data_IF_220066380075
#
_entry.id   IF_220066380075
#
_cell.length_a   1.000
_cell.length_b   1.000
_cell.length_c   1.000
_cell.angle_alpha   90.00
_cell.angle_beta   90.00
_cell.angle_gamma   90.00
#
_symmetry.space_group_name_H-M   'P 1'
#
loop_
_entity.id
_entity.type
_entity.pdbx_description
1 polymer ?
#
# COMPACT_ATOMS: atom_id res chain seq x y z
N UNK A 1 -9.60 7.20 21.80
CA UNK A 1 -8.94 6.20 21.03
C UNK A 1 -7.60 6.46 21.06
N UNK A 2 -6.54 5.88 21.10
CA UNK A 2 -5.12 6.11 20.81
C UNK A 2 -4.82 5.40 19.61
N UNK A 3 -4.47 5.80 18.39
CA UNK A 3 -3.97 5.30 17.37
C UNK A 3 -2.46 5.82 16.90
N UNK A 4 -1.43 4.45 16.10
CA UNK A 4 -0.19 4.51 16.28
C UNK A 4 -0.10 4.04 14.89
N UNK A 5 0.96 4.60 13.75
CA UNK A 5 1.25 3.49 12.66
C UNK A 5 3.02 3.31 13.11
N UNK A 6 3.69 1.81 13.18
CA UNK A 6 4.34 1.72 13.09
C UNK A 6 5.17 0.96 11.56
N UNK A 7 6.57 0.80 11.52
CA UNK A 7 7.35 0.35 10.42
C UNK A 7 6.83 -1.36 10.94
N UNK A 8 6.78 -2.01 9.37
CA UNK A 8 6.54 -3.41 9.77
C UNK A 8 8.04 -4.04 9.79
N UNK A 9 8.23 -5.18 10.86
CA UNK A 9 9.94 -5.64 11.25
C UNK A 9 9.63 -7.25 10.76
N UNK A 10 10.89 -7.92 10.69
CA UNK A 10 10.35 -8.99 10.74
C UNK A 10 10.08 -10.10 12.05
N UNK A 11 9.95 -9.65 13.21
CA UNK A 11 9.65 -10.28 14.41
C UNK A 11 8.17 -9.37 14.37
N UNK A 12 7.50 -8.86 13.67
CA UNK A 12 6.36 -8.25 13.56
C UNK A 12 4.98 -9.08 12.35
N UNK A 13 5.68 -9.94 11.54
CA UNK A 13 4.88 -10.47 10.61
C UNK A 13 3.57 -11.43 10.94
N UNK A 14 3.91 -11.64 12.53
CA UNK A 14 2.48 -12.17 13.01
C UNK A 14 1.66 -11.31 13.04
N UNK A 15 1.94 -9.80 13.42
CA UNK A 15 0.97 -8.87 14.13
C UNK A 15 0.01 -8.19 12.61
N UNK A 16 0.29 -8.93 11.25
CA UNK A 16 -0.23 -8.24 10.14
C UNK A 16 -1.52 -9.06 10.20
N UNK A 17 -2.56 -8.16 9.73
CA UNK A 17 -4.13 -8.64 9.34
C UNK A 17 -3.83 -10.07 8.88
N UNK A 18 -5.12 -10.74 8.99
CA UNK A 18 -4.77 -12.15 8.92
C UNK A 18 -5.31 -12.56 7.18
N UNK A 19 -5.78 -11.83 6.52
CA UNK A 19 -5.65 -12.04 5.37
C UNK A 19 -4.38 -11.17 4.46
N UNK A 20 -3.90 -10.06 5.11
CA UNK A 20 -2.36 -9.60 4.73
C UNK A 20 -1.74 -10.56 4.77
N UNK A 21 -1.66 -11.38 5.52
CA UNK A 21 -0.67 -12.52 6.38
C UNK A 21 -0.46 -13.81 5.17
N UNK A 22 -1.78 -14.06 4.71
CA UNK A 22 -1.93 -15.04 3.65
C UNK A 22 -2.22 -15.17 2.57
N UNK A 23 -2.27 -13.89 2.15
CA UNK A 23 -2.93 -13.20 0.71
C UNK A 23 -1.15 -12.76 0.00
N UNK A 24 -1.16 -14.15 -0.93
CA UNK A 24 0.36 -13.81 -2.19
C UNK A 24 -0.41 -13.18 -2.98
N UNK A 25 -1.30 -12.69 -3.25
CA UNK A 25 -2.03 -12.27 -5.14
C UNK A 25 -0.68 -11.36 -5.20
N UNK A 26 0.16 -10.52 -5.09
CA UNK A 26 0.79 -9.85 -5.62
C UNK A 26 2.37 -10.44 -5.54
N UNK A 27 2.42 -11.02 -4.89
CA UNK A 27 3.88 -11.69 -4.56
C UNK A 27 4.35 -13.16 -4.94
N UNK A 28 3.40 -13.44 -6.14
CA UNK A 28 3.19 -14.37 -6.75
C UNK A 28 3.08 -14.66 -8.13
N UNK A 29 3.68 -15.43 -8.94
CA UNK A 29 3.13 -14.88 -10.68
C UNK A 29 1.83 -16.27 -10.65
N UNK A 30 1.02 -16.12 -11.38
CA UNK A 30 0.31 -16.85 -11.11
C UNK A 30 0.30 -17.94 -11.94
N UNK A 31 1.15 -17.86 -12.80
CA UNK A 31 2.08 -19.11 -13.67
C UNK A 31 2.35 -20.18 -12.89
N UNK A 32 3.06 -19.93 -11.72
CA UNK A 32 3.84 -20.27 -10.44
C UNK A 32 2.98 -21.21 -9.69
N UNK A 33 1.54 -20.21 -9.65
CA UNK A 33 0.88 -20.46 -8.21
C UNK A 33 -0.37 -21.68 -8.89
N UNK A 34 -0.27 -21.65 -10.04
CA UNK A 34 -1.04 -22.83 -11.06
C UNK A 34 -0.78 -24.38 -10.86
N UNK A 35 0.66 -24.27 -10.68
CA UNK A 35 1.62 -25.51 -10.25
C UNK A 35 1.92 -25.93 -9.10
N UNK A 36 0.43 -26.57 -8.59
CA UNK A 36 -0.24 -27.07 -7.38
C UNK A 36 0.65 -27.70 -6.92
N UNK A 37 1.90 -28.55 -7.08
CA UNK A 37 2.60 -29.55 -6.89
C UNK A 37 3.48 -28.63 -6.03
N UNK A 38 3.58 -27.86 -6.12
CA UNK A 38 5.08 -27.26 -5.44
C UNK A 38 4.40 -25.58 -4.61
N UNK A 39 3.22 -25.99 -4.06
CA UNK A 39 2.69 -24.72 -3.27
C UNK A 39 2.70 -25.08 -1.85
N UNK A 40 3.24 -24.03 -1.21
CA UNK A 40 4.43 -23.97 -0.05
C UNK A 40 2.67 -23.26 0.89
N UNK A 41 2.26 -23.32 2.02
CA UNK A 41 1.54 -22.82 2.53
C UNK A 41 1.49 -21.40 2.18
N UNK A 42 0.55 -20.47 1.72
CA UNK A 42 0.53 -19.36 1.50
C UNK A 42 1.00 -18.41 3.07
N UNK A 43 1.22 -18.62 3.98
CA UNK A 43 1.57 -17.88 4.85
C UNK A 43 2.88 -18.18 4.90
N UNK A 44 3.84 -18.76 4.99
CA UNK A 44 5.41 -19.24 4.64
C UNK A 44 5.50 -18.58 3.14
N UNK A 45 5.01 -18.46 2.03
CA UNK A 45 5.22 -17.80 1.09
C UNK A 45 5.13 -16.02 1.29
N UNK A 46 4.15 -15.57 2.00
CA UNK A 46 4.40 -14.42 2.47
C UNK A 46 5.51 -13.68 3.16
N UNK A 47 5.74 -15.00 4.01
CA UNK A 47 6.79 -14.45 4.82
C UNK A 47 8.33 -14.41 4.09
N UNK A 48 8.33 -15.29 3.77
CA UNK A 48 9.59 -15.53 2.62
C UNK A 48 9.74 -14.32 1.95
N UNK A 49 8.59 -13.95 1.09
CA UNK A 49 9.13 -12.95 0.45
C UNK A 49 8.85 -11.51 0.99
N UNK A 50 8.60 -11.28 2.07
CA UNK A 50 8.34 -9.76 2.80
C UNK A 50 10.09 -9.86 3.99
N UNK A 51 10.55 -11.58 4.17
CA UNK A 51 11.81 -11.14 4.48
C UNK A 51 13.13 -11.12 3.61
N UNK A 52 12.17 -11.37 2.22
CA UNK A 52 13.51 -11.17 1.08
C UNK A 52 13.39 -9.64 0.85
N UNK A 53 12.23 -8.93 0.52
CA UNK A 53 12.21 -7.60 0.56
C UNK A 53 12.90 -6.94 1.41
N UNK A 54 12.34 -7.26 2.89
CA UNK A 54 13.64 -6.25 4.12
C UNK A 54 15.08 -6.66 3.96
N UNK A 55 15.63 -7.55 3.16
CA UNK A 55 16.86 -7.74 3.54
C UNK A 55 17.36 -7.16 2.30
N UNK A 56 16.83 -6.84 1.24
CA UNK A 56 17.30 -6.56 0.16
C UNK A 56 17.66 -5.06 -0.36
N UNK A 57 15.51 -4.47 0.29
CA UNK A 57 15.37 -3.47 0.34
C UNK A 57 15.23 -2.41 1.36
N UNK A 58 14.71 -2.98 2.52
CA UNK A 58 14.63 -2.31 3.86
C UNK A 58 13.00 -2.76 4.22
N UNK A 59 12.71 -1.74 4.90
CA UNK A 59 11.06 -2.10 5.21
C UNK A 59 10.13 -1.66 4.48
N UNK A 60 8.95 -2.38 3.91
CA UNK A 60 8.02 -2.14 2.56
C UNK A 60 6.83 -3.09 3.42
N UNK A 61 6.71 -2.10 4.74
CA UNK A 61 5.01 -2.26 5.22
C UNK A 61 5.14 -1.16 6.45
N UNK A 62 3.66 -0.52 6.64
CA UNK A 62 3.36 -0.16 8.06
C UNK A 62 2.33 -0.68 8.89
N UNK A 63 2.30 -0.96 9.74
CA UNK A 63 0.92 -1.17 10.71
C UNK A 63 0.32 -0.26 11.60
N UNK A 64 -1.06 -0.70 11.29
CA UNK A 64 -1.64 0.65 12.35
C UNK A 64 -2.28 -0.14 13.58
N UNK A 65 -2.35 0.41 14.60
CA UNK A 65 -2.70 -0.14 15.64
C UNK A 65 -3.71 0.83 16.51
N UNK A 66 -4.93 0.57 17.11
CA UNK A 66 -5.93 1.11 17.64
C UNK A 66 -6.41 0.85 19.15
N UNK A 67 -5.73 1.73 20.29
CA UNK A 67 -5.73 0.92 21.16
C UNK A 67 -5.22 -0.49 21.64
N UNK A 68 -4.02 -0.39 21.05
CA UNK A 68 -2.89 -1.71 21.01
C UNK A 68 -3.72 -3.14 19.99
N UNK A 69 -4.95 -3.05 19.59
CA UNK A 69 -4.79 -3.89 18.54
C UNK A 69 -4.61 -3.28 16.77
N UNK A 70 -4.44 -4.64 16.06
CA UNK A 70 -4.41 -4.43 15.18
C UNK A 70 -5.59 -3.81 13.92
N UNK A 71 -5.16 -2.56 13.66
CA UNK A 71 -6.40 -2.49 12.89
C UNK A 71 -6.55 -1.98 11.27
N UNK A 72 -4.65 -2.00 10.73
CA UNK A 72 -4.64 -2.37 9.14
C UNK A 72 -3.34 -2.37 8.94
N UNK A 73 -3.00 -2.63 7.44
CA UNK A 73 -1.45 -2.41 7.29
C UNK A 73 -1.49 -1.66 5.71
N UNK A 74 -0.58 -1.94 5.18
CA UNK A 74 -0.14 -0.95 3.71
C UNK A 74 1.24 -1.97 3.88
N UNK A 75 1.23 -2.81 2.52
CA UNK A 75 2.73 -3.04 2.25
C UNK A 75 2.93 -2.55 0.56
N UNK A 76 4.71 -2.26 0.68
CA UNK A 76 4.65 -1.46 -0.81
C UNK A 76 6.46 -2.18 -0.84
N UNK A 77 6.44 -2.29 -2.30
CA UNK A 77 8.11 -2.60 -2.63
C UNK A 77 8.21 -2.50 -4.36
N UNK A 78 9.56 -2.49 -4.38
CA UNK A 78 9.86 -1.77 -5.53
C UNK A 78 9.36 -2.94 -7.11
N UNK A 79 8.81 -2.85 -7.75
CA UNK A 79 8.41 -2.85 -8.98
C UNK A 79 9.02 -4.24 -9.36
N UNK A 80 10.03 -4.42 -9.04
CA UNK A 80 10.90 -5.80 -9.34
C UNK A 80 10.73 -6.69 -8.52
N UNK A 81 10.19 -6.51 -6.85
CA UNK A 81 10.11 -7.44 -6.19
C UNK A 81 7.53 -8.13 -6.16
N UNK A 82 7.40 -7.70 -6.91
CA UNK A 82 5.92 -7.56 -7.26
C UNK A 82 5.48 -8.47 -8.76
N UNK A 83 6.01 -9.87 -8.83
CA UNK A 83 6.10 -10.24 -10.35
C UNK A 83 4.10 -10.26 -11.00
N UNK A 84 3.03 -10.09 -9.74
CA UNK A 84 2.20 -10.10 -11.06
C UNK A 84 1.79 -8.58 -11.59
N UNK A 85 2.31 -7.35 -11.16
CA UNK A 85 2.75 -6.12 -11.28
C UNK A 85 2.94 -6.28 -12.95
N UNK A 86 3.84 -7.20 -13.60
CA UNK A 86 3.82 -7.53 -14.77
C UNK A 86 3.02 -7.91 -15.73
N UNK A 87 1.98 -8.52 -15.34
CA UNK A 87 0.39 -8.68 -15.46
C UNK A 87 -0.64 -7.67 -16.09
N UNK A 88 -0.85 -6.46 -15.50
CA UNK A 88 -1.68 -5.78 -15.70
C UNK A 88 -1.81 -5.37 -17.14
N UNK A 89 -2.79 -4.57 -17.51
CA UNK A 89 -2.76 -4.09 -18.79
C UNK A 89 -2.22 -2.68 -19.04
N UNK A 90 -1.78 -2.08 -18.04
CA UNK A 90 -1.45 -0.70 -17.87
C UNK A 90 -0.07 -0.67 -16.71
N UNK A 91 0.74 -2.21 -17.18
CA UNK A 91 2.28 -1.85 -16.85
C UNK A 91 3.08 -1.65 -18.34
N UNK A 92 3.96 -1.20 -17.72
CA UNK A 92 4.86 -1.30 -16.60
C UNK A 92 4.89 -0.57 -15.61
N UNK A 93 4.76 -0.31 -14.15
CA UNK A 93 5.51 0.82 -13.18
C UNK A 93 6.56 1.58 -13.32
N UNK A 94 6.31 2.92 -13.12
CA UNK A 94 7.41 3.66 -13.27
C UNK A 94 8.44 3.32 -13.15
N UNK A 95 10.21 3.59 -14.06
CA UNK A 95 11.46 2.99 -12.77
C UNK A 95 11.39 3.92 -11.47
N UNK A 96 11.13 4.72 -11.22
CA UNK A 96 11.31 5.75 -10.42
C UNK A 96 10.10 5.75 -9.02
N UNK A 97 9.12 4.73 -9.57
CA UNK A 97 8.45 4.88 -8.58
C UNK A 97 8.61 3.00 -7.95
N UNK A 98 7.98 2.89 -6.03
CA UNK A 98 7.45 2.13 -5.32
C UNK A 98 6.39 1.89 -5.78
N UNK A 99 5.85 0.59 -5.36
CA UNK A 99 4.75 0.03 -5.73
C UNK A 99 3.99 -0.60 -4.46
N UNK A 100 2.61 0.12 -4.29
CA UNK A 100 1.37 -0.01 -2.88
C UNK A 100 1.05 -1.20 -3.19
N UNK A 101 1.00 -2.27 -3.21
CA UNK A 101 0.75 -3.87 -3.00
C UNK A 101 -0.88 -3.71 -1.98
N UNK A 102 -0.81 -3.34 -0.89
CA UNK A 102 -1.53 -3.84 -0.13
C UNK A 102 -1.97 -2.81 0.92
N UNK A 103 -3.27 -2.24 1.20
CA UNK A 103 -3.71 -1.21 1.76
C UNK A 103 -5.13 -1.91 2.60
N UNK A 104 -4.89 -2.53 3.73
CA UNK A 104 -6.23 -3.15 4.50
C UNK A 104 -6.32 -2.59 5.83
N UNK A 105 -7.71 -2.76 5.79
CA UNK A 105 -8.57 -2.19 7.51
C UNK A 105 -8.80 -2.86 7.70
N UNK A 106 -8.93 -3.41 8.93
CA UNK A 106 -9.83 -4.18 9.36
C UNK A 106 -11.38 -3.56 9.73
N UNK A 107 -12.33 -4.98 9.74
CA UNK A 107 -13.45 -4.08 9.98
C UNK A 107 -13.79 -3.41 11.18
N UNK A 108 -13.61 -4.00 12.39
CA UNK A 108 -14.16 -2.52 13.45
C UNK A 108 -13.50 -1.58 12.97
N UNK A 109 -12.57 -1.37 12.09
CA UNK A 109 -12.00 -0.02 11.94
C UNK A 109 -11.90 0.57 10.84
N UNK A 110 -13.14 0.27 9.59
CA UNK A 110 -13.49 0.75 8.62
C UNK A 110 -13.27 1.83 8.39
N UNK A 111 -14.41 2.40 9.26
CA UNK A 111 -14.79 3.86 9.40
C UNK A 111 -13.78 4.57 10.40
N UNK A 112 -12.72 4.53 10.55
CA UNK A 112 -11.78 4.90 11.07
C UNK A 112 -10.76 5.42 10.52
N UNK A 113 -10.21 6.65 10.17
CA UNK A 113 -9.17 7.15 8.96
C UNK A 113 -8.07 6.13 9.39
N UNK A 114 -8.19 5.08 9.01
CA UNK A 114 -6.87 4.02 9.49
C UNK A 114 -6.11 4.22 7.90
N UNK A 115 -6.93 4.13 6.95
CA UNK A 115 -6.18 4.02 5.61
C UNK A 115 -5.54 5.40 5.26
N UNK A 116 -6.15 6.57 5.81
CA UNK A 116 -5.19 7.52 5.37
C UNK A 116 -3.59 7.44 6.36
N UNK A 117 -4.02 6.81 7.19
CA UNK A 117 -2.89 7.24 8.16
C UNK A 117 -1.79 6.27 7.77
N UNK A 118 -2.33 5.20 7.53
CA UNK A 118 -1.19 3.88 6.48
C UNK A 118 -0.52 5.11 5.46
N UNK A 119 -1.44 5.02 4.65
CA UNK A 119 -0.86 6.26 2.82
C UNK A 119 0.31 7.30 3.80
N UNK A 120 -0.39 8.21 4.38
CA UNK A 120 0.86 9.11 5.36
C UNK A 120 2.22 8.54 5.66
N UNK A 121 1.59 7.17 7.17
CA UNK A 121 3.07 6.74 6.98
C UNK A 121 4.05 6.16 5.76
N UNK A 122 3.46 5.04 4.94
CA UNK A 122 3.61 5.56 3.75
C UNK A 122 4.47 6.20 2.91
N UNK A 123 3.99 7.14 2.64
CA UNK A 123 5.04 8.66 1.98
C UNK A 123 5.65 8.82 2.98
N UNK A 124 5.68 8.98 4.51
CA UNK A 124 6.27 9.59 5.17
C UNK A 124 7.87 8.79 4.79
N UNK A 125 7.81 7.65 5.22
CA UNK A 125 9.04 6.51 5.20
C UNK A 125 9.47 6.46 3.51
N UNK A 126 8.91 6.72 2.56
CA UNK A 126 9.45 6.81 1.26
C UNK A 126 10.17 8.07 0.71
N UNK A 127 9.08 8.99 1.26
CA UNK A 127 10.27 10.61 1.37
C UNK A 127 11.90 10.32 1.77
N UNK A 128 11.88 9.95 3.26
CA UNK A 128 12.76 9.68 4.02
C UNK A 128 13.90 9.05 3.02
N UNK A 129 13.49 8.38 1.86
CA UNK A 129 14.25 6.82 1.42
C UNK A 129 14.41 7.93 0.23
N UNK A 130 14.15 9.09 -0.20
CA UNK A 130 14.44 9.69 -1.39
C UNK A 130 13.73 9.15 -2.46
N UNK A 131 12.62 8.28 -2.50
CA UNK A 131 11.91 7.55 -3.04
C UNK A 131 10.95 8.55 -4.05
N UNK A 132 10.70 8.73 -5.50
CA UNK A 132 10.27 10.03 -6.36
C UNK A 132 8.23 10.28 -6.38
N UNK A 133 8.11 8.65 -6.90
CA UNK A 133 6.92 8.35 -6.37
C UNK A 133 6.51 6.92 -5.54
N UNK A 134 5.17 6.64 -5.48
CA UNK A 134 4.38 5.93 -5.82
C UNK A 134 3.13 5.45 -6.17
N UNK A 135 3.31 4.26 -6.70
CA UNK A 135 1.94 4.05 -8.08
C UNK A 135 1.08 3.02 -7.16
N UNK A 136 0.00 2.78 -7.76
CA UNK A 136 -0.76 1.69 -7.54
C UNK A 136 -1.87 1.03 -8.78
N UNK A 137 -1.76 -0.39 -8.76
CA UNK A 137 -3.05 -0.86 -9.46
C UNK A 137 -4.08 -0.46 -8.83
N UNK A 138 -4.77 0.86 -9.14
CA UNK A 138 -6.09 0.53 -8.45
C UNK A 138 -7.53 -0.43 -8.99
N UNK A 139 -8.44 -0.93 -8.73
CA UNK A 139 -9.66 -1.44 -9.12
C UNK A 139 -10.71 -0.82 -8.84
N UNK A 140 -11.25 -0.74 -10.42
CA UNK A 140 -12.79 -0.17 -10.53
C UNK A 140 -14.04 -1.08 -10.25
N UNK A 141 -15.24 -1.12 -9.70
CA UNK A 141 -15.95 -1.83 -9.80
C UNK A 141 -17.11 -1.64 -10.95
N UNK A 142 -17.68 -2.33 -11.75
CA UNK A 142 -18.36 -1.77 -12.72
C UNK A 142 -19.84 -2.63 -12.33
N UNK A 143 -20.73 -1.35 -12.30
CA UNK A 143 -22.37 -1.94 -11.61
C UNK A 143 -22.50 -3.17 -12.22
N UNK A 144 -22.37 -3.29 -13.65
CA UNK A 144 -22.46 -4.73 -14.39
C UNK A 144 -22.20 -5.45 -15.09
N UNK A 145 -21.15 -6.35 -14.27
CA UNK A 145 -19.60 -7.18 -14.94
C UNK A 145 -20.14 -8.48 -15.95
N UNK A 146 -21.81 -8.54 -15.76
CA UNK A 146 -22.30 -9.69 -16.73
C UNK A 146 -22.46 -9.56 -18.37
N UNK A 147 -22.69 -8.70 -18.43
CA UNK A 147 -22.97 -8.50 -20.20
C UNK A 147 -21.50 -8.36 -20.77
N UNK A 148 -20.59 -7.90 -20.17
CA UNK A 148 -19.23 -7.68 -20.97
C UNK A 148 -18.46 -9.54 -21.03
N UNK A 149 -18.58 -10.40 -20.56
CA UNK A 149 -17.70 -11.42 -20.25
C UNK A 149 -18.48 -12.52 -21.22
N UNK A 150 -19.84 -12.31 -22.09
CA UNK A 150 -20.38 -12.55 -23.39
C UNK A 150 -19.47 -12.18 -24.66
N UNK A 151 -18.79 -11.21 -24.75
CA UNK A 151 -18.30 -11.13 -25.94
C UNK A 151 -17.12 -10.83 -26.31
N UNK A 152 -15.99 -11.82 -26.10
CA UNK A 152 -14.78 -12.06 -26.25
C UNK A 152 -14.43 -13.14 -25.81
N UNK A 153 -14.65 -14.07 -26.78
CA UNK A 153 -14.27 -15.52 -26.77
C UNK A 153 -13.02 -15.76 -26.82
N UNK A 154 -11.90 -15.29 -26.06
CA UNK A 154 -10.46 -16.10 -25.82
C UNK A 154 -10.10 -16.00 -24.34
N UNK A 155 -9.37 -16.52 -23.93
CA UNK A 155 -8.75 -16.21 -22.45
C UNK A 155 -7.76 -15.43 -22.53
N UNK A 156 -7.93 -14.59 -22.02
CA UNK A 156 -6.80 -13.17 -22.07
C UNK A 156 -6.58 -12.95 -20.81
N UNK A 157 -4.99 -12.04 -21.39
CA UNK A 157 -4.29 -11.52 -20.25
C UNK A 157 -5.35 -11.15 -18.98
N UNK A 158 -6.26 -11.07 -19.01
CA UNK A 158 -7.30 -10.38 -17.78
C UNK A 158 -7.51 -12.02 -16.75
N UNK A 159 -7.92 -13.10 -17.47
CA UNK A 159 -8.14 -14.44 -16.66
C UNK A 159 -6.92 -14.71 -16.14
N UNK A 160 -5.92 -14.70 -16.99
CA UNK A 160 -4.32 -14.71 -15.78
C UNK A 160 -4.89 -13.81 -14.59
N UNK A 161 -4.82 -12.41 -14.89
CA UNK A 161 -4.76 -11.61 -13.57
C UNK A 161 -6.08 -11.81 -12.91
N UNK A 162 -7.37 -12.63 -12.83
CA UNK A 162 -8.66 -12.86 -12.19
C UNK A 162 -8.31 -13.98 -11.50
N UNK A 163 -7.15 -14.89 -12.42
CA UNK A 163 -7.11 -16.44 -11.98
C UNK A 163 -7.16 -16.76 -10.49
N UNK A 164 -7.83 -16.93 -9.30
CA UNK A 164 -7.53 -17.22 -7.92
C UNK A 164 -6.78 -18.25 -7.95
N UNK A 165 -5.83 -17.71 -6.91
CA UNK A 165 -4.69 -18.88 -6.33
C UNK A 165 -5.47 -20.15 -5.98
N UNK A 166 -5.11 -21.26 -6.40
CA UNK A 166 -6.29 -22.49 -5.86
C UNK A 166 -5.09 -23.00 -5.04
N UNK A 167 -5.15 -23.01 -3.92
CA UNK A 167 -4.18 -23.72 -2.87
C UNK A 167 -4.35 -24.10 -1.48
N UNK A 168 -5.46 -22.98 -0.96
CA UNK A 168 -5.87 -23.43 0.65
C UNK A 168 -7.18 -24.62 0.70
N UNK A 169 -6.92 -25.73 1.68
CA UNK A 169 -7.60 -26.48 2.43
C UNK A 169 -8.83 -25.36 2.20
N UNK A 170 -9.93 -26.19 2.07
CA UNK A 170 -11.20 -25.59 1.99
C UNK A 170 -12.06 -25.30 2.78
N UNK A 171 -10.96 -24.24 4.35
CA UNK A 171 -12.11 -24.14 5.48
C UNK A 171 -11.41 -22.71 5.64
N UNK A 172 -12.05 -21.85 4.87
CA UNK A 172 -12.38 -20.31 5.83
C UNK A 172 -10.97 -19.12 4.63
N UNK A 173 -10.41 -19.90 3.65
CA UNK A 173 -9.73 -19.30 2.91
C UNK A 173 -10.18 -18.35 2.06
N UNK A 174 -10.33 -17.27 2.82
CA UNK A 174 -11.27 -15.86 1.72
C UNK A 174 -10.09 -16.23 -0.21
N UNK A 175 -10.80 -16.43 -0.80
CA UNK A 175 -9.84 -16.61 -1.90
C UNK A 175 -9.30 -15.44 -2.53
N UNK A 176 -8.29 -15.40 -3.02
CA UNK A 176 -7.66 -14.05 -3.14
C UNK A 176 -8.07 -13.67 -4.44
N UNK A 177 -8.73 -12.50 -4.78
CA UNK A 177 -9.32 -12.08 -5.95
C UNK A 177 -9.20 -10.82 -6.03
N UNK A 178 -9.29 -10.15 -7.38
CA UNK A 178 -8.24 -8.52 -7.40
C UNK A 178 -9.72 -7.77 -7.03
N UNK A 179 -10.78 -8.19 -6.64
CA UNK A 179 -11.90 -7.21 -5.72
C UNK A 179 -11.50 -7.26 -4.16
N UNK A 180 -11.21 -8.44 -4.02
CA UNK A 180 -10.82 -8.56 -2.07
C UNK A 180 -9.26 -7.82 -2.23
N UNK A 181 -8.04 -8.30 -2.89
CA UNK A 181 -6.89 -7.85 -2.74
C UNK A 181 -6.21 -6.74 -3.74
N UNK A 182 -6.99 -5.89 -4.57
CA UNK A 182 -6.81 -4.58 -4.75
C UNK A 182 -7.58 -3.54 -3.84
N UNK A 183 -6.84 -2.36 -4.08
CA UNK A 183 -7.27 -0.96 -3.54
C UNK A 183 -8.28 -0.29 -4.83
N UNK A 184 -9.64 0.29 -4.23
CA UNK A 184 -10.09 0.62 -4.71
C UNK A 184 -9.85 2.07 -6.00
N UNK A 185 -9.65 2.15 -6.91
CA UNK A 185 -9.58 3.29 -7.57
C UNK A 185 -9.50 4.94 -7.34
N UNK A 186 -10.94 4.36 -6.74
CA UNK A 186 -11.72 6.15 -6.28
C UNK A 186 -11.12 6.53 -4.88
N UNK A 187 -10.42 5.52 -3.97
CA UNK A 187 -10.25 5.60 -2.75
C UNK A 187 -8.82 6.15 -3.17
N UNK A 188 -8.03 5.63 -3.89
CA UNK A 188 -6.59 6.00 -4.62
C UNK A 188 -7.14 7.62 -4.34
N UNK A 189 -7.66 8.55 -6.08
CA UNK A 189 -8.03 9.66 -6.18
C UNK A 189 -8.41 10.27 -5.19
N UNK A 190 -9.28 9.68 -3.90
CA UNK A 190 -9.62 10.92 -3.28
C UNK A 190 -8.20 11.08 -1.95
N UNK A 191 -6.97 10.18 -2.22
CA UNK A 191 -5.82 10.50 -1.47
C UNK A 191 -5.25 10.78 -2.12
N UNK A 192 -5.24 11.28 -3.58
CA UNK A 192 -4.57 12.63 -4.14
C UNK A 192 -3.76 11.55 -5.25
N UNK A 193 -3.16 10.33 -5.36
CA UNK A 193 -3.10 9.67 -6.78
C UNK A 193 -4.01 10.22 -8.03
N UNK A 194 -3.40 10.52 -8.57
CA UNK A 194 -3.78 10.98 -10.17
C UNK A 194 -3.37 9.63 -11.20
N UNK A 195 -4.03 9.45 -12.34
CA UNK A 195 -4.33 7.97 -12.69
C UNK A 195 -3.14 8.79 -14.80
N UNK A 196 -1.87 7.48 -14.07
CA UNK A 196 -1.25 7.87 -15.14
C UNK A 196 -1.03 6.79 -16.38
N UNK A 197 -2.23 5.84 -16.15
CA UNK A 197 -2.27 5.01 -17.09
C UNK A 197 -3.67 4.39 -17.04
N UNK A 198 -4.89 5.06 -17.89
CA UNK A 198 -6.09 4.69 -17.45
C UNK A 198 -6.43 3.23 -18.44
N UNK A 199 -7.56 2.65 -17.56
CA UNK A 199 -8.30 1.59 -17.87
C UNK A 199 -9.55 1.48 -17.19
N UNK A 200 -10.42 1.11 -17.71
CA UNK A 200 -11.82 0.61 -17.63
C UNK A 200 -11.66 0.35 -15.99
N UNK A 201 -10.84 -1.22 -16.20
CA UNK A 201 -11.12 -1.46 -14.79
C UNK A 201 -9.92 -2.01 -13.70
N UNK A 202 -8.98 -1.52 -14.37
CA UNK A 202 -7.62 -1.28 -13.90
C UNK A 202 -6.63 -0.44 -13.76
N UNK A 203 -7.44 1.07 -13.77
CA UNK A 203 -6.16 1.60 -13.90
C UNK A 203 -5.03 2.11 -13.07
N UNK A 204 -3.57 2.70 -13.78
CA UNK A 204 -2.24 2.72 -12.50
C UNK A 204 -2.24 4.04 -11.82
N UNK A 205 -2.46 4.13 -10.92
CA UNK A 205 -1.95 5.60 -10.66
C UNK A 205 -1.08 5.96 -9.75
N UNK A 206 -0.70 6.82 -9.37
CA UNK A 206 0.61 7.97 -9.15
C UNK A 206 0.32 8.71 -8.06
N UNK A 207 1.17 8.56 -7.21
CA UNK A 207 1.43 9.69 -6.14
C UNK A 207 2.76 10.09 -6.31
N UNK A 208 2.86 11.49 -6.70
CA UNK A 208 4.17 12.44 -6.30
C UNK A 208 5.35 12.29 -5.08
N UNK A 209 5.80 12.09 -4.55
CA UNK A 209 6.45 12.14 -3.39
C UNK A 209 7.75 13.20 -3.16
N UNK A 210 7.09 14.41 -3.69
CA UNK A 210 8.13 15.89 -3.42
C UNK A 210 8.51 15.78 -2.26
N UNK A 211 10.04 15.42 -2.33
CA UNK A 211 10.80 15.95 -1.07
C UNK A 211 10.83 17.28 -0.70
N UNK A 212 10.63 18.49 -1.60
CA UNK A 212 10.65 19.63 -1.68
C UNK A 212 9.60 20.36 -0.54
N UNK A 213 8.04 20.04 -0.57
CA UNK A 213 7.47 19.91 -0.07
C UNK A 213 7.71 20.27 1.88
N UNK A 214 7.14 19.12 1.96
CA UNK A 214 7.74 18.43 3.32
C UNK A 214 8.92 19.65 4.06
N UNK A 215 10.17 19.50 3.41
CA UNK A 215 10.91 20.23 4.34
C UNK A 215 11.15 22.05 4.41
N UNK A 216 10.42 22.19 3.22
CA UNK A 216 10.15 23.93 3.43
C UNK A 216 8.52 24.07 4.34
N UNK A 217 7.88 23.29 4.80
CA UNK A 217 6.94 23.25 5.86
C UNK A 217 7.55 22.81 7.17
N UNK A 218 8.50 22.13 7.20
CA UNK A 218 9.46 21.62 8.69
C UNK A 218 10.00 22.96 9.08
N UNK A 219 10.90 23.35 7.94
CA UNK A 219 11.46 24.47 8.17
C UNK A 219 10.65 26.27 8.55
N UNK A 220 9.44 26.31 8.11
CA UNK A 220 9.03 27.09 7.80
C UNK A 220 8.28 26.82 9.70
N UNK A 221 7.47 25.79 10.05
CA UNK A 221 7.15 25.28 11.27
C UNK A 221 8.19 25.46 12.12
N UNK A 222 9.68 25.23 12.31
CA UNK A 222 10.70 25.05 13.12
C UNK A 222 10.59 26.79 13.03
N UNK A 223 11.07 27.54 12.00
CA UNK A 223 11.53 29.19 11.71
C UNK A 223 10.57 29.90 12.99
N UNK A 224 9.11 29.84 12.49
CA UNK A 224 7.96 30.40 13.38
C UNK A 224 8.02 29.64 14.93
N UNK A 225 8.38 28.05 15.47
CA UNK A 225 9.11 28.12 16.79
C UNK A 225 10.05 29.07 17.29
N UNK A 226 10.87 29.39 16.84
CA UNK A 226 12.25 29.96 17.07
C UNK A 226 11.67 31.54 17.37
N UNK A 227 10.71 32.17 16.19
CA UNK A 227 10.30 33.50 16.33
C UNK A 227 9.36 33.65 17.39
N UNK A 228 8.14 32.50 17.65
CA UNK A 228 7.63 32.49 18.51
C UNK A 228 8.47 32.44 20.27
N UNK A 229 9.25 31.71 20.45
CA UNK A 229 10.16 31.87 21.44
C UNK A 229 11.30 32.76 21.28
N UNK A 230 11.36 33.70 20.54
CA UNK A 230 12.45 34.84 20.51
C UNK A 230 11.58 35.96 21.01
N UNK A 231 10.16 36.07 20.64
CA UNK A 231 9.43 37.00 21.12
C UNK A 231 8.93 36.82 22.45
N UNK A 232 8.91 35.98 23.45
CA UNK A 232 8.88 35.41 24.84
C UNK A 232 9.95 36.34 25.60
N UNK A 233 11.13 35.89 25.10
CA UNK A 233 12.25 36.24 25.72
C UNK A 233 13.16 38.18 25.72
N UNK A 234 12.26 38.87 25.04
CA UNK A 234 12.55 39.97 24.86
C UNK A 234 12.72 40.98 26.35
N UNK A 235 13.34 41.49 26.33
CA UNK A 235 13.76 42.20 28.23
C UNK A 235 12.67 43.23 28.00
N UNK A 236 11.57 43.25 28.68
CA UNK A 236 11.08 44.77 28.74
C UNK A 236 11.79 46.11 29.41
N UNK A 237 12.03 46.53 28.44
CA UNK A 237 13.04 48.10 28.90
C UNK A 237 12.07 48.96 29.79
N UNK A 238 12.53 48.61 31.21
CA UNK A 238 12.34 49.63 31.89
C UNK A 238 12.46 51.18 31.83
N UNK A 239 11.89 51.83 31.45
CA UNK A 239 12.26 53.48 31.58
C UNK A 239 12.49 53.94 32.70
N UNK A 240 13.83 54.65 32.70
CA UNK A 240 14.69 55.07 33.59
C UNK A 240 13.97 56.50 33.51
N UNK A 241 13.18 57.00 34.69
CA UNK A 241 13.36 58.68 34.44
C UNK A 241 14.03 58.93 35.08
#
# INVERSE_FOLDING_TARGET
MSTSVTALTLGGLEKLPAHARRCVFWEMDPAVAEDSRNFSDPVFEKEAWLSTVMLEWGSCGQVANVDGNVAGCALYAPPSAVPRATLFPTSPVSPDAVLLTTLRTESPYQDADVAHLLIQAVVADLVRRGVRALEAFGIRTEPSSQALSERFGSMTLLERIVAPIKGASASAATECSPEGCMIEADFLEDVGFEVVAPHHRFPRLRLELDSDHGWKEDVERALDQLLAAASMTAPTRIGAR
#
